data_IF_880235989683
#
_entry.id   IF_880235989683
#
_cell.length_a   1.000
_cell.length_b   1.000
_cell.length_c   1.000
_cell.angle_alpha   90.00
_cell.angle_beta   90.00
_cell.angle_gamma   90.00
#
_symmetry.space_group_name_H-M   'P 1'
#
loop_
_entity.id
_entity.type
_entity.pdbx_description
1 polymer ?
#
# COMPACT_ATOMS: atom_id res chain seq x y z
N UNK A 1 -8.09 1.72 28.12
CA UNK A 1 -7.76 0.76 27.02
C UNK A 1 -6.86 0.86 25.83
N UNK A 2 -5.45 1.34 26.49
CA UNK A 2 -5.20 1.94 24.76
C UNK A 2 -5.39 1.45 23.66
N UNK A 3 -4.96 2.00 22.48
CA UNK A 3 -5.75 1.55 21.24
C UNK A 3 -5.05 0.55 20.49
N UNK A 4 -3.99 0.04 20.72
CA UNK A 4 -3.32 -1.14 20.61
C UNK A 4 -4.33 -2.44 21.49
N UNK A 5 -4.22 -2.22 22.27
CA UNK A 5 -5.16 -3.82 23.62
C UNK A 5 -6.16 -3.24 22.17
N UNK A 6 -7.14 -2.57 21.82
CA UNK A 6 -8.62 -2.86 21.24
C UNK A 6 -8.24 -3.68 19.56
N UNK A 7 -7.19 -3.19 18.84
CA UNK A 7 -7.01 -3.26 17.53
C UNK A 7 -6.50 -5.21 18.08
N UNK A 8 -5.89 -5.59 19.08
CA UNK A 8 -5.12 -6.75 19.17
C UNK A 8 -6.63 -7.32 19.56
N UNK A 9 -6.96 -6.88 20.48
CA UNK A 9 -8.57 -8.10 20.86
C UNK A 9 -9.40 -8.26 20.08
N UNK A 10 -9.86 -7.39 18.54
CA UNK A 10 -10.32 -7.30 17.79
C UNK A 10 -9.89 -8.63 17.08
N UNK A 11 -9.20 -8.23 16.38
CA UNK A 11 -8.28 -9.50 15.79
C UNK A 11 -8.17 -11.28 16.46
N UNK A 12 -8.19 -11.06 17.63
CA UNK A 12 -8.19 -12.08 18.81
C UNK A 12 -9.84 -12.65 18.51
N UNK A 13 -11.12 -12.11 18.13
CA UNK A 13 -11.82 -12.11 18.45
C UNK A 13 -12.75 -12.72 16.75
N UNK A 14 -11.65 -12.29 15.69
CA UNK A 14 -11.91 -12.92 14.16
C UNK A 14 -10.42 -14.58 14.21
N UNK A 15 -10.21 -14.85 15.46
CA UNK A 15 -9.30 -16.08 15.25
C UNK A 15 -8.28 -16.19 14.66
N UNK A 16 -7.97 -14.33 13.76
CA UNK A 16 -6.52 -13.79 12.93
C UNK A 16 -4.99 -14.17 13.86
N UNK A 17 -5.20 -14.12 15.26
CA UNK A 17 -3.83 -14.37 16.08
C UNK A 17 -4.32 -15.06 17.05
N UNK A 18 -3.51 -15.47 17.42
CA UNK A 18 -3.17 -17.09 18.81
C UNK A 18 -2.32 -15.97 19.67
N UNK A 19 -3.14 -15.68 20.80
CA UNK A 19 -2.07 -14.86 21.80
C UNK A 19 -1.65 -15.85 22.48
N UNK A 20 -0.05 -15.10 22.91
CA UNK A 20 1.19 -16.22 23.34
C UNK A 20 1.45 -15.37 24.55
N UNK A 21 2.18 -15.84 25.45
CA UNK A 21 2.40 -15.00 27.18
C UNK A 21 3.22 -13.67 26.82
N UNK A 22 3.95 -13.76 25.77
CA UNK A 22 5.02 -11.84 25.60
C UNK A 22 4.42 -12.11 23.96
N UNK A 23 3.39 -11.91 23.58
CA UNK A 23 2.59 -11.39 22.32
C UNK A 23 1.66 -12.15 21.78
N UNK A 24 1.65 -12.01 20.30
CA UNK A 24 1.06 -12.80 19.23
C UNK A 24 1.58 -13.65 17.89
N UNK A 25 0.91 -14.20 17.78
CA UNK A 25 1.26 -15.34 16.52
C UNK A 25 0.13 -14.98 15.28
N UNK A 26 0.19 -13.76 13.96
CA UNK A 26 -0.79 -13.76 12.93
C UNK A 26 -0.83 -15.75 12.46
N UNK A 27 -2.28 -16.19 12.41
CA UNK A 27 -2.81 -16.84 11.65
C UNK A 27 -3.40 -17.17 10.61
N UNK A 28 -3.95 -16.44 10.29
CA UNK A 28 -4.94 -15.78 9.04
C UNK A 28 -4.62 -14.28 8.64
N UNK A 29 -3.44 -14.12 7.46
CA UNK A 29 -3.21 -12.84 7.26
C UNK A 29 -4.02 -12.28 6.43
N UNK A 30 -4.73 -13.13 5.66
CA UNK A 30 -5.52 -12.79 4.89
C UNK A 30 -6.81 -12.05 4.93
N UNK A 31 -7.80 -12.36 6.69
CA UNK A 31 -8.27 -11.85 7.09
C UNK A 31 -8.32 -10.86 8.05
N UNK A 32 -7.17 -10.91 8.33
CA UNK A 32 -6.17 -8.90 9.21
C UNK A 32 -6.30 -8.33 7.60
N UNK A 33 -5.66 -8.52 7.02
CA UNK A 33 -5.76 -7.56 5.17
C UNK A 33 -6.96 -7.10 5.06
N UNK A 34 -8.04 -7.83 4.87
CA UNK A 34 -9.28 -7.66 4.59
C UNK A 34 -9.71 -6.50 5.46
N UNK A 35 -9.73 -7.01 7.06
CA UNK A 35 -10.20 -6.14 8.03
C UNK A 35 -9.86 -4.87 7.70
N UNK A 36 -7.83 -4.65 8.05
CA UNK A 36 -7.56 -3.48 7.68
C UNK A 36 -7.96 -2.62 6.38
N UNK A 37 -8.61 -3.31 5.18
CA UNK A 37 -8.98 -2.83 4.09
C UNK A 37 -9.96 -1.88 4.41
N UNK A 38 -11.33 -3.06 4.90
CA UNK A 38 -11.75 -1.94 5.15
C UNK A 38 -12.49 -1.26 5.95
N UNK A 39 -11.55 -0.82 6.92
CA UNK A 39 -11.80 0.15 8.21
C UNK A 39 -10.54 1.02 7.77
N UNK A 40 -9.50 1.06 6.66
CA UNK A 40 -9.15 1.51 6.53
C UNK A 40 -10.11 2.86 5.54
N UNK A 41 -9.63 4.86 5.73
CA UNK A 41 -9.91 5.21 5.10
C UNK A 41 -8.90 6.18 4.71
N UNK A 42 -8.45 5.87 3.15
CA UNK A 42 -7.62 6.68 2.24
C UNK A 42 -7.86 7.84 2.07
N UNK A 43 -8.99 8.33 1.55
CA UNK A 43 -9.53 9.90 1.36
C UNK A 43 -9.69 11.02 2.73
N UNK A 44 -9.46 10.19 4.08
CA UNK A 44 -9.32 11.28 5.07
C UNK A 44 -7.79 11.53 4.75
N UNK A 45 -6.76 10.83 4.48
CA UNK A 45 -5.22 10.96 4.32
C UNK A 45 -4.95 11.78 3.76
N UNK A 46 -5.18 11.88 2.10
CA UNK A 46 -5.09 13.22 1.17
C UNK A 46 -5.24 14.31 1.70
N UNK A 47 -3.67 14.62 2.25
CA UNK A 47 -3.67 16.10 2.51
C UNK A 47 -3.30 17.18 1.45
N UNK A 48 -2.86 16.76 0.06
CA UNK A 48 -3.01 17.30 -1.49
C UNK A 48 -3.01 17.09 -2.55
N UNK A 49 -3.68 17.11 -3.24
CA UNK A 49 -3.95 16.47 -4.79
C UNK A 49 -3.87 17.77 -5.78
N UNK A 50 -3.62 17.67 -6.92
CA UNK A 50 -3.19 18.08 -8.39
C UNK A 50 -3.85 17.36 -9.44
N UNK A 51 -3.65 18.61 -10.76
CA UNK A 51 -3.66 17.52 -11.91
C UNK A 51 -1.94 18.17 -12.64
N UNK A 52 -1.32 17.20 -12.86
CA UNK A 52 -0.38 16.95 -14.12
C UNK A 52 -0.51 16.72 -15.63
N UNK A 53 -0.65 17.37 -16.15
CA UNK A 53 -0.56 16.73 -17.27
C UNK A 53 0.33 15.86 -18.39
N UNK A 54 1.53 15.63 -17.28
CA UNK A 54 2.29 14.91 -17.89
C UNK A 54 2.21 13.15 -17.55
N UNK A 55 2.84 12.46 -18.55
CA UNK A 55 2.51 10.58 -18.31
C UNK A 55 3.32 10.53 -17.18
N UNK A 56 2.55 9.47 -16.46
CA UNK A 56 2.46 8.63 -15.43
C UNK A 56 3.92 8.47 -14.91
N UNK A 57 5.06 7.96 -15.63
CA UNK A 57 6.62 7.83 -15.65
C UNK A 57 7.16 9.03 -15.59
N UNK A 58 7.05 9.84 -16.05
CA UNK A 58 7.18 11.79 -15.63
C UNK A 58 6.82 12.09 -14.11
N UNK A 59 5.78 11.85 -14.05
CA UNK A 59 5.35 12.32 -12.43
C UNK A 59 5.84 11.41 -11.30
N UNK A 60 6.39 10.28 -12.03
CA UNK A 60 6.78 9.18 -11.34
C UNK A 60 8.12 9.96 -11.05
N UNK A 61 9.11 10.18 -11.86
CA UNK A 61 10.47 10.64 -11.91
C UNK A 61 10.38 12.06 -11.27
N UNK A 62 9.49 12.76 -11.17
CA UNK A 62 9.78 14.40 -10.94
C UNK A 62 9.54 13.92 -9.20
N UNK A 63 8.56 12.86 -8.33
CA UNK A 63 8.30 13.12 -7.13
C UNK A 63 9.86 13.79 -6.32
N UNK A 64 9.49 14.01 -5.38
CA UNK A 64 10.46 14.12 -4.30
C UNK A 64 11.61 12.89 -3.80
N UNK A 65 12.31 13.51 -3.33
CA UNK A 65 13.25 12.06 -2.77
C UNK A 65 12.83 11.59 -1.34
N UNK A 66 12.58 10.71 -1.05
CA UNK A 66 11.80 10.14 0.27
C UNK A 66 10.71 9.63 0.36
N UNK A 67 9.59 10.14 -1.23
CA UNK A 67 8.66 9.82 -1.80
C UNK A 67 8.14 8.13 -1.11
N UNK A 68 7.24 7.88 -0.81
CA UNK A 68 6.73 6.51 -0.74
C UNK A 68 5.86 5.93 -1.63
N UNK A 69 5.65 5.68 -2.89
CA UNK A 69 4.93 5.05 -3.36
C UNK A 69 3.91 3.84 -3.40
N UNK A 70 2.86 4.24 -3.69
CA UNK A 70 1.52 3.45 -3.21
C UNK A 70 0.81 3.16 -4.07
N UNK A 71 -0.49 2.31 -4.09
CA UNK A 71 -1.18 1.73 -5.04
C UNK A 71 -0.86 1.16 -6.44
N UNK A 72 -1.11 1.60 -7.66
CA UNK A 72 -0.72 1.56 -8.93
C UNK A 72 0.72 1.69 -8.70
N UNK A 73 0.99 3.13 -8.55
CA UNK A 73 3.01 3.17 -8.46
C UNK A 73 3.68 2.52 -8.03
N UNK A 74 3.32 2.18 -6.58
CA UNK A 74 3.57 1.02 -5.75
C UNK A 74 3.83 -0.27 -6.39
N UNK A 75 3.16 -0.65 -6.42
CA UNK A 75 2.71 -2.10 -6.92
C UNK A 75 3.48 -2.15 -7.95
N UNK A 76 3.81 -0.97 -9.07
CA UNK A 76 4.65 -1.09 -10.24
C UNK A 76 5.96 -1.27 -9.66
N UNK A 77 6.78 -0.52 -8.68
CA UNK A 77 7.89 -0.45 -8.11
C UNK A 77 8.04 -1.76 -7.81
N UNK A 78 6.93 -2.99 -7.05
CA UNK A 78 7.39 -3.85 -6.49
C UNK A 78 7.82 -4.96 -7.03
N UNK A 79 7.15 -5.24 -8.81
CA UNK A 79 6.65 -6.24 -9.25
C UNK A 79 7.72 -5.68 -10.65
N UNK A 80 7.60 -4.72 -11.27
CA UNK A 80 8.22 -4.07 -12.73
C UNK A 80 6.80 -4.37 -13.84
N UNK A 81 6.08 -4.78 -13.50
CA UNK A 81 5.41 -5.42 -14.15
C UNK A 81 3.45 -4.91 -13.63
N UNK A 82 2.84 -4.34 -14.74
CA UNK A 82 1.23 -3.71 -13.95
C UNK A 82 0.27 -4.76 -14.69
N UNK A 83 -0.90 -5.34 -14.35
CA UNK A 83 -1.91 -5.52 -15.10
C UNK A 83 -2.57 -5.12 -16.05
N UNK A 84 -2.71 -3.52 -15.97
CA UNK A 84 -3.10 -2.68 -16.65
C UNK A 84 -2.23 -1.64 -16.86
N UNK A 85 -2.67 -0.31 -17.79
CA UNK A 85 -2.40 0.81 -17.45
C UNK A 85 -2.88 1.65 -16.62
N UNK A 86 -2.74 2.52 -15.93
CA UNK A 86 -3.16 3.66 -15.04
C UNK A 86 -2.65 5.09 -15.02
N UNK A 87 -3.53 6.13 -14.77
CA UNK A 87 -3.30 7.13 -14.73
C UNK A 87 -3.36 8.21 -13.56
N UNK A 88 -3.23 7.76 -12.15
CA UNK A 88 -3.37 8.28 -11.29
C UNK A 88 -1.93 7.70 -10.36
N UNK A 89 -1.44 8.80 -9.73
CA UNK A 89 -0.31 8.45 -8.70
C UNK A 89 -0.94 8.86 -7.42
N UNK A 90 -0.36 7.94 -6.36
CA UNK A 90 -0.64 7.91 -4.76
C UNK A 90 1.14 7.91 -4.04
N UNK A 91 0.76 8.62 -3.24
CA UNK A 91 1.89 8.89 -2.58
C UNK A 91 2.48 9.15 -1.17
N UNK A 92 2.91 8.94 -0.37
CA UNK A 92 2.97 9.28 0.94
C UNK A 92 4.18 10.04 1.07
N UNK A 93 3.95 11.23 1.32
CA UNK A 93 5.14 11.91 1.23
C UNK A 93 4.96 13.65 1.58
N UNK A 94 6.02 14.32 1.86
CA UNK A 94 5.56 15.93 2.41
C UNK A 94 5.12 16.43 1.42
N UNK A 95 3.64 17.21 1.06
CA UNK A 95 2.65 17.79 0.81
C UNK A 95 3.30 19.11 0.00
N UNK A 96 4.17 19.41 1.02
CA UNK A 96 5.01 21.16 0.62
C UNK A 96 5.93 20.76 -0.77
N UNK A 97 6.87 19.85 -0.45
CA UNK A 97 7.73 19.76 -1.46
C UNK A 97 6.82 18.68 -3.00
N UNK A 98 6.18 18.43 -2.59
CA UNK A 98 5.22 17.99 -3.88
C UNK A 98 4.46 18.82 -4.65
N UNK A 99 4.20 20.01 -3.98
CA UNK A 99 3.47 21.35 -4.76
C UNK A 99 4.52 22.27 -4.93
N UNK A 100 6.06 22.28 -4.70
CA UNK A 100 6.68 23.09 -5.41
C UNK A 100 6.89 22.68 -7.07
N UNK A 101 6.62 21.39 -6.89
CA UNK A 101 7.10 20.34 -8.13
C UNK A 101 5.97 20.11 -8.81
N UNK A 102 4.50 20.20 -8.24
CA UNK A 102 3.41 20.10 -8.96
C UNK A 102 2.41 20.96 -8.46
N UNK A 103 2.40 22.22 -9.19
CA UNK A 103 1.78 23.42 -8.51
C UNK A 103 0.05 23.14 -8.97
N UNK A 104 -0.74 23.70 -7.93
CA UNK A 104 -2.41 23.47 -7.71
C UNK A 104 -2.58 23.77 -8.95
N UNK A 105 -3.56 23.03 -10.03
CA UNK A 105 -4.85 23.03 -10.88
C UNK A 105 -5.90 22.94 -11.00
N UNK A 106 -6.35 24.48 -11.69
CA UNK A 106 -7.71 24.43 -11.47
C UNK A 106 -8.34 23.02 -11.92
N UNK A 107 -7.69 22.07 -13.02
CA UNK A 107 -8.53 21.06 -13.36
C UNK A 107 -9.57 20.07 -12.27
N UNK A 108 -10.63 20.07 -12.88
CA UNK A 108 -11.35 19.08 -11.84
C UNK A 108 -11.13 17.86 -11.87
N UNK A 109 -10.54 17.05 -12.92
CA UNK A 109 -9.63 15.64 -12.90
C UNK A 109 -8.58 16.19 -12.04
N UNK A 110 -8.07 15.03 -10.58
CA UNK A 110 -6.97 14.88 -10.30
C UNK A 110 -5.83 13.59 -10.71
N UNK A 111 -4.81 13.53 -10.55
CA UNK A 111 -4.22 12.39 -10.81
C UNK A 111 -2.47 12.23 -10.06
N UNK A 112 -2.18 13.07 -9.22
CA UNK A 112 -1.34 13.37 -8.05
C UNK A 112 -1.75 13.32 -6.94
N UNK A 113 -1.93 12.58 -5.85
CA UNK A 113 -2.46 12.23 -4.20
C UNK A 113 -1.28 11.99 -3.43
N UNK A 114 -1.45 12.94 -2.61
CA UNK A 114 -0.63 13.09 -1.49
C UNK A 114 -0.86 12.89 -0.04
N UNK A 115 -1.07 11.35 0.31
CA UNK A 115 -1.34 11.42 1.75
C UNK A 115 -0.42 12.05 3.00
N UNK A 116 -0.56 11.90 3.92
CA UNK A 116 0.46 12.26 5.25
C UNK A 116 1.27 11.51 5.11
N UNK A 117 2.45 12.23 5.30
CA UNK A 117 4.08 11.35 5.69
C UNK A 117 3.28 10.35 6.38
N UNK A 118 4.01 9.05 6.75
CA UNK A 118 4.12 7.97 7.68
C UNK A 118 5.50 7.66 8.28
N UNK A 119 5.92 8.30 9.85
CA UNK A 119 7.07 7.70 9.67
C UNK A 119 7.60 6.05 9.54
N UNK A 120 6.50 5.10 10.12
CA UNK A 120 6.99 4.30 10.01
C UNK A 120 6.70 3.27 8.52
N UNK A 121 6.25 3.94 7.32
CA UNK A 121 6.17 3.72 6.10
C UNK A 121 7.33 4.08 5.50
N UNK A 122 7.87 5.55 5.93
CA UNK A 122 9.52 5.87 5.58
C UNK A 122 10.54 4.92 6.10
N UNK A 123 10.13 4.32 7.12
CA UNK A 123 11.39 3.63 7.82
C UNK A 123 11.16 2.18 6.98
N UNK A 124 9.98 1.41 6.99
CA UNK A 124 9.65 0.17 6.04
C UNK A 124 9.37 -0.18 4.99
N UNK A 125 9.41 1.28 4.18
CA UNK A 125 9.27 1.13 2.21
C UNK A 125 10.42 0.35 1.90
N UNK A 126 10.14 -0.20 0.81
CA UNK A 126 11.56 -0.93 -0.08
C UNK A 126 11.38 -0.26 -1.11
N UNK A 127 12.89 0.05 -1.40
CA UNK A 127 13.25 0.76 -3.21
C UNK A 127 11.89 1.97 -3.69
N UNK A 128 11.96 2.42 -2.46
CA UNK A 128 10.93 3.45 -2.48
C UNK A 128 9.46 3.26 -2.75
N UNK A 129 9.19 2.26 -2.10
CA UNK A 129 7.40 1.71 -2.23
C UNK A 129 7.31 0.66 -1.29
N UNK A 130 6.02 1.44 -0.77
CA UNK A 130 5.12 0.96 0.31
C UNK A 130 5.13 -0.66 0.94
N UNK A 131 4.74 -1.09 1.97
CA UNK A 131 4.77 -2.64 1.92
C UNK A 131 3.59 -2.80 1.23
N UNK A 132 3.79 -4.29 1.36
CA UNK A 132 2.83 -4.96 0.27
C UNK A 132 1.22 -4.99 1.03
N UNK A 133 1.17 -4.87 2.16
CA UNK A 133 -0.30 -5.11 3.24
C UNK A 133 -0.71 -3.72 2.86
N UNK A 134 0.54 -2.81 2.90
CA UNK A 134 0.06 -1.07 2.74
C UNK A 134 -0.73 -0.75 1.12
N UNK A 135 0.06 -1.28 0.14
CA UNK A 135 -0.39 -1.47 -1.07
C UNK A 135 -1.74 -2.43 -1.58
N UNK A 136 -1.88 -3.30 -1.06
CA UNK A 136 -3.14 -3.76 -0.78
C UNK A 136 -4.13 -3.17 -0.38
N UNK A 137 -4.22 -2.73 0.74
CA UNK A 137 -5.42 -2.17 1.56
C UNK A 137 -5.52 -0.44 0.78
N UNK A 138 -4.47 -0.12 0.59
CA UNK A 138 -4.47 1.41 -0.61
C UNK A 138 -5.50 1.17 -1.81
N UNK A 139 -4.67 -0.40 -2.57
CA UNK A 139 -5.58 -0.36 -3.78
C UNK A 139 -7.07 -0.84 -3.59
N UNK A 140 -7.81 -1.32 -2.68
CA UNK A 140 -8.81 -2.23 -2.24
C UNK A 140 -9.38 -0.84 -1.68
N UNK A 141 -9.26 -0.01 -0.95
CA UNK A 141 -9.72 1.53 -0.62
C UNK A 141 -10.25 2.77 -1.93
N UNK A 142 -9.21 2.10 -3.09
CA UNK A 142 -9.34 2.97 -4.47
C UNK A 142 -10.90 2.24 -5.27
N UNK A 143 -10.79 0.96 -4.87
CA UNK A 143 -11.89 0.09 -5.93
C UNK A 143 -11.83 0.39 -7.28
N UNK A 144 -12.70 -0.31 -7.86
CA UNK A 144 -13.02 0.20 -9.72
C UNK A 144 -12.02 -0.73 -10.25
N UNK A 145 -12.18 -0.72 -11.59
CA UNK A 145 -11.81 -2.24 -12.37
C UNK A 145 -10.60 -1.80 -12.36
N UNK A 146 -10.07 -0.74 -12.76
CA UNK A 146 -8.35 -0.94 -12.66
C UNK A 146 -7.92 -1.23 -11.44
N UNK A 147 -8.34 -0.86 -10.39
CA UNK A 147 -7.65 -1.56 -8.89
C UNK A 147 -7.98 -3.23 -8.47
N UNK A 148 -9.04 -3.32 -8.84
CA UNK A 148 -9.75 -4.99 -8.73
C UNK A 148 -8.56 -5.74 -9.77
N UNK A 149 -7.78 -5.32 -10.82
CA UNK A 149 -6.98 -6.09 -11.63
C UNK A 149 -5.73 -6.50 -10.85
N UNK A 150 -5.55 -5.19 -10.48
CA UNK A 150 -3.97 -4.90 -9.42
C UNK A 150 -4.13 -5.70 -8.44
N UNK A 151 -5.20 -5.98 -7.40
CA UNK A 151 -5.85 -6.86 -6.32
C UNK A 151 -5.63 -8.14 -6.62
N UNK A 152 -6.78 -8.42 -7.39
CA UNK A 152 -6.19 -9.80 -8.23
C UNK A 152 -4.84 -10.46 -8.63
N UNK A 153 -3.99 -9.62 -9.05
CA UNK A 153 -2.80 -10.36 -9.15
C UNK A 153 -2.02 -10.51 -8.12
N UNK A 154 -1.66 -8.98 -6.67
CA UNK A 154 -1.27 -8.83 -5.67
C UNK A 154 -1.64 -10.56 -5.15
N UNK A 155 -2.93 -10.67 -4.75
CA UNK A 155 -3.47 -11.74 -4.30
C UNK A 155 -2.56 -13.00 -4.25
N UNK A 156 -2.78 -13.17 -5.52
CA UNK A 156 -2.01 -14.22 -6.36
C UNK A 156 -0.35 -14.70 -6.09
N UNK A 157 0.03 -13.29 -6.19
CA UNK A 157 1.65 -12.84 -5.94
C UNK A 157 1.46 -13.50 -4.39
N UNK A 158 0.97 -12.97 -3.19
CA UNK A 158 0.60 -13.13 -2.22
C UNK A 158 0.30 -14.57 -1.30
N UNK A 159 -0.47 -15.18 -2.08
CA UNK A 159 -0.54 -16.85 -1.97
C UNK A 159 0.43 -17.54 -2.38
N UNK A 160 1.05 -17.17 -3.59
CA UNK A 160 2.41 -18.28 -4.09
C UNK A 160 4.04 -17.94 -3.46
N UNK A 161 4.27 -16.66 -2.19
CA UNK A 161 4.91 -16.90 -1.37
C UNK A 161 5.20 -17.49 -0.68
N UNK A 162 4.43 -17.57 0.04
CA UNK A 162 4.36 -19.03 1.13
C UNK A 162 4.80 -20.57 0.67
N UNK A 163 4.26 -21.00 -0.74
CA UNK A 163 4.43 -21.97 -1.34
C UNK A 163 5.85 -22.08 -1.94
N UNK A 164 6.67 -21.39 -2.14
CA UNK A 164 7.74 -21.21 -2.57
C UNK A 164 8.93 -20.36 -1.46
N UNK A 165 8.32 -19.90 -0.13
CA UNK A 165 9.34 -20.21 0.91
C UNK A 165 9.35 -21.36 1.43
N UNK A 166 8.27 -22.30 1.67
CA UNK A 166 8.03 -23.68 1.95
C UNK A 166 8.77 -24.84 1.21
N UNK A 167 8.90 -24.76 -0.35
CA UNK A 167 9.21 -25.42 -1.15
C UNK A 167 10.83 -25.40 -1.04
N UNK A 168 11.50 -23.97 -1.24
CA UNK A 168 13.00 -23.58 -0.83
C UNK A 168 13.15 -24.35 0.88
N UNK A 169 12.59 -23.88 1.88
CA UNK A 169 12.93 -24.92 2.95
C UNK A 169 13.35 -26.29 2.57
N UNK A 170 11.98 -26.78 2.20
CA UNK A 170 12.23 -28.39 2.03
C UNK A 170 13.65 -29.00 1.06
N UNK A 171 13.88 -27.84 0.60
CA UNK A 171 15.11 -28.01 -0.51
C UNK A 171 16.33 -28.06 0.37
N UNK A 172 16.39 -27.76 1.39
CA UNK A 172 17.68 -26.86 2.27
C UNK A 172 17.56 -28.35 3.59
N UNK A 173 17.19 -29.20 3.41
CA UNK A 173 17.29 -30.38 4.53
C UNK A 173 17.70 -31.88 3.93
N UNK A 174 18.39 -31.82 3.85
CA UNK A 174 19.01 -33.13 2.81
C UNK A 174 18.90 -34.42 4.12
#
# INVERSE_FOLDING_TARGET
MDTVNRVVAKLNQFHTIKKKPLGFRVVDPEKILTYWACTRNLASDISYSTYSPDSVTKIEDEMPRGTVFTAFSGYRRRFGKTPIHYEEVFVYADPEEVRRRFPESPAERKNVFVMRPDPHLAQTNKDGAAPLAQIYVDLWQLGGDPADRFLLELETKLKAKPIEALKALARKNP
#
